data_IF_256670319219
#
_entry.id   IF_256670319219
#
_cell.length_a   1.000
_cell.length_b   1.000
_cell.length_c   1.000
_cell.angle_alpha   90.00
_cell.angle_beta   90.00
_cell.angle_gamma   90.00
#
_symmetry.space_group_name_H-M   'P 1'
#
loop_
_entity.id
_entity.type
_entity.pdbx_description
1 polymer ?
#
# COMPACT_ATOMS: atom_id res chain seq x y z
N UNK A 1 10.96 25.85 10.37
CA UNK A 1 11.62 24.24 10.25
C UNK A 1 10.70 23.37 11.63
N UNK A 2 9.79 24.36 12.13
CA UNK A 2 9.35 23.45 13.39
C UNK A 2 8.17 23.18 12.63
N UNK A 3 7.44 24.29 11.63
CA UNK A 3 6.17 23.99 11.15
C UNK A 3 6.15 23.22 9.98
N UNK A 4 7.10 23.55 9.16
CA UNK A 4 7.26 22.33 8.08
C UNK A 4 7.20 20.90 8.50
N UNK A 5 8.10 20.16 9.26
CA UNK A 5 8.40 19.23 10.30
C UNK A 5 6.95 18.83 10.57
N UNK A 6 6.27 19.46 11.26
CA UNK A 6 4.45 19.64 11.88
C UNK A 6 3.31 19.23 10.79
N UNK A 7 3.62 19.71 9.70
CA UNK A 7 2.90 19.64 8.48
C UNK A 7 3.11 17.92 7.65
N UNK A 8 4.43 17.77 7.34
CA UNK A 8 4.88 16.65 7.20
C UNK A 8 4.71 15.47 8.53
N UNK A 9 4.23 15.77 9.27
CA UNK A 9 4.51 14.52 10.40
C UNK A 9 2.34 14.12 10.08
N UNK A 10 1.95 15.20 10.28
CA UNK A 10 0.61 15.63 10.08
C UNK A 10 0.23 14.59 8.71
N UNK A 11 0.97 15.11 7.75
CA UNK A 11 1.03 14.34 6.76
C UNK A 11 0.59 12.42 6.58
N UNK A 12 1.72 12.12 7.32
CA UNK A 12 2.18 10.86 7.75
C UNK A 12 1.49 10.32 8.31
N UNK A 13 1.60 10.82 9.67
CA UNK A 13 0.38 10.30 10.71
C UNK A 13 -1.14 10.59 10.76
N UNK A 14 -1.46 11.28 9.52
CA UNK A 14 -3.03 10.95 9.39
C UNK A 14 -3.14 10.09 7.81
N UNK A 15 -2.21 9.17 7.50
CA UNK A 15 -2.04 8.54 6.73
C UNK A 15 -2.45 8.59 5.12
N UNK A 16 -2.49 10.37 5.27
CA UNK A 16 -2.72 10.95 3.83
C UNK A 16 -1.36 10.09 3.06
N UNK A 17 -0.52 10.25 3.30
CA UNK A 17 0.72 9.76 2.33
C UNK A 17 0.58 8.83 1.60
N UNK A 18 -0.05 7.30 2.98
CA UNK A 18 -0.14 6.10 2.09
C UNK A 18 -1.23 6.12 1.34
N UNK A 19 -2.51 6.99 1.40
CA UNK A 19 -3.70 7.39 0.43
C UNK A 19 -3.29 7.93 -0.70
N UNK A 20 -2.46 8.53 -1.04
CA UNK A 20 -1.75 9.38 -1.99
C UNK A 20 -1.20 7.94 -2.79
N UNK A 21 0.14 7.44 -1.89
CA UNK A 21 0.64 5.99 -2.31
C UNK A 21 -0.11 4.98 -3.24
N UNK A 22 -1.23 4.47 -2.50
CA UNK A 22 -2.58 3.78 -2.49
C UNK A 22 -3.12 4.41 -4.19
N UNK A 23 -3.56 5.33 -4.52
CA UNK A 23 -3.85 6.15 -5.24
C UNK A 23 -2.81 6.25 -6.07
N UNK A 24 -1.86 6.16 -6.13
CA UNK A 24 -1.02 6.39 -7.58
C UNK A 24 -0.74 5.02 -8.11
N UNK A 25 -0.62 3.95 -6.85
CA UNK A 25 -0.91 2.32 -7.66
C UNK A 25 -2.18 1.99 -8.32
N UNK A 26 -3.46 2.74 -8.01
CA UNK A 26 -4.42 2.67 -8.93
C UNK A 26 -4.32 3.47 -10.30
N UNK A 27 -3.57 4.73 -10.43
CA UNK A 27 -3.46 5.35 -11.34
C UNK A 27 -2.49 4.30 -12.26
N UNK A 28 -1.13 3.74 -11.97
CA UNK A 28 -0.46 3.26 -12.27
C UNK A 28 -0.79 1.55 -13.06
N UNK A 29 -2.09 1.39 -12.72
CA UNK A 29 -2.76 0.22 -13.42
C UNK A 29 -3.77 0.68 -13.95
N UNK A 30 -4.44 1.51 -14.45
CA UNK A 30 -5.15 2.22 -15.31
C UNK A 30 -4.19 2.59 -16.67
N UNK A 31 -3.43 3.18 -16.85
CA UNK A 31 -2.46 3.76 -17.89
C UNK A 31 -1.70 2.69 -17.97
N UNK A 32 -1.46 1.38 -17.53
CA UNK A 32 -0.65 -0.04 -17.86
C UNK A 32 -1.94 -0.44 -18.94
N UNK A 33 -2.88 -0.53 -18.01
CA UNK A 33 -3.74 -1.58 -18.69
C UNK A 33 -4.67 -1.02 -19.41
N UNK A 34 -4.72 0.48 -19.98
CA UNK A 34 -5.27 1.19 -20.77
C UNK A 34 -7.07 1.38 -20.06
N UNK A 35 -7.23 1.31 -19.04
CA UNK A 35 -8.65 1.26 -18.51
C UNK A 35 -9.65 2.59 -18.80
N UNK A 36 -10.77 2.62 -18.62
CA UNK A 36 -11.19 4.07 -18.33
C UNK A 36 -11.30 3.94 -16.62
N UNK A 37 -10.84 5.75 -16.34
CA UNK A 37 -10.89 5.85 -15.14
C UNK A 37 -12.36 6.01 -14.90
N UNK A 38 -12.47 5.47 -13.12
CA UNK A 38 -13.86 5.39 -12.38
C UNK A 38 -13.47 6.42 -11.31
N UNK A 39 -13.90 7.88 -11.38
CA UNK A 39 -13.24 8.65 -10.34
C UNK A 39 -14.18 8.72 -9.10
N UNK A 40 -15.24 7.58 -9.09
CA UNK A 40 -15.95 7.49 -7.74
C UNK A 40 -14.88 6.23 -7.01
N UNK A 41 -14.90 5.34 -7.84
CA UNK A 41 -13.93 4.08 -7.29
C UNK A 41 -12.27 4.61 -6.96
N UNK A 42 -12.05 5.70 -7.38
CA UNK A 42 -10.57 5.78 -7.24
C UNK A 42 -10.30 6.55 -5.91
N UNK A 43 -12.05 7.74 -5.76
CA UNK A 43 -11.87 8.59 -4.41
C UNK A 43 -12.32 7.85 -3.33
N UNK A 44 -13.19 6.48 -3.95
CA UNK A 44 -13.47 6.14 -2.51
C UNK A 44 -12.72 5.07 -2.06
N UNK A 45 -11.48 4.18 -2.79
CA UNK A 45 -10.19 4.04 -2.92
C UNK A 45 -9.36 4.89 -1.73
N UNK A 46 -8.97 5.90 -2.13
CA UNK A 46 -8.36 7.01 -1.22
C UNK A 46 -8.72 7.26 -0.19
N UNK A 47 -9.83 7.62 0.11
CA UNK A 47 -10.75 7.79 1.29
C UNK A 47 -10.82 7.07 2.26
N UNK A 48 -10.93 5.57 2.03
CA UNK A 48 -10.68 4.27 2.14
C UNK A 48 -9.24 3.87 2.27
N UNK A 49 -8.38 4.20 2.44
CA UNK A 49 -7.02 4.08 2.59
C UNK A 49 -7.09 5.02 4.10
N UNK A 50 -7.29 6.15 3.79
CA UNK A 50 -7.58 7.05 4.99
C UNK A 50 -7.59 6.40 6.21
N UNK A 51 -9.21 5.88 5.78
CA UNK A 51 -10.36 5.43 6.90
C UNK A 51 -9.22 3.88 7.50
N UNK A 52 -8.65 2.97 6.60
CA UNK A 52 -8.51 1.88 7.43
C UNK A 52 -7.15 1.84 7.63
N UNK A 53 -5.91 2.75 7.28
CA UNK A 53 -4.77 3.31 7.75
C UNK A 53 -5.26 3.76 9.06
N UNK A 54 -5.49 4.51 9.33
CA UNK A 54 -5.91 5.52 10.62
C UNK A 54 -6.69 4.66 11.75
N UNK A 55 -7.65 3.30 11.12
CA UNK A 55 -8.24 2.62 11.96
C UNK A 55 -7.16 1.63 12.29
N UNK A 56 -6.06 0.59 11.84
CA UNK A 56 -5.66 0.42 11.80
C UNK A 56 -4.06 1.01 12.92
N UNK A 57 -3.99 1.97 12.72
CA UNK A 57 -2.65 2.71 13.63
C UNK A 57 -3.44 3.37 14.76
N UNK A 58 -4.76 3.19 14.92
CA UNK A 58 -5.11 4.67 16.40
C UNK A 58 -6.30 3.54 17.14
N UNK A 59 -6.49 1.86 16.47
CA UNK A 59 -7.68 1.21 16.92
C UNK A 59 -7.06 0.80 18.27
N UNK A 60 -6.17 0.17 18.54
CA UNK A 60 -5.45 -0.32 19.78
C UNK A 60 -5.49 0.22 20.26
N UNK A 61 -5.28 2.04 20.66
CA UNK A 61 -5.12 2.61 21.65
C UNK A 61 -6.85 3.50 21.84
N UNK A 62 -7.63 3.28 20.76
CA UNK A 62 -8.28 3.22 21.16
C UNK A 62 -9.70 2.27 22.34
N UNK A 63 -9.13 1.49 21.46
CA UNK A 63 -9.78 0.29 22.37
C UNK A 63 -9.12 -0.05 24.11
N UNK A 64 -7.96 0.11 24.07
CA UNK A 64 -7.09 0.23 25.64
C UNK A 64 -7.61 1.78 26.53
N UNK A 65 -8.27 3.16 25.85
CA UNK A 65 -9.15 4.21 26.38
C UNK A 65 -7.65 5.15 26.60
N UNK A 66 -7.03 4.88 26.03
CA UNK A 66 -5.88 5.52 25.99
C UNK A 66 -5.50 6.63 24.88
N UNK A 67 -5.99 6.21 24.00
CA UNK A 67 -6.24 7.53 22.82
C UNK A 67 -6.32 8.76 23.23
N UNK A 68 -5.08 10.10 23.21
CA UNK A 68 -5.46 11.42 23.42
C UNK A 68 -5.92 11.87 22.64
N UNK A 69 -7.63 12.30 22.91
CA UNK A 69 -8.35 12.91 22.07
C UNK A 69 -8.16 14.43 21.15
N UNK A 70 -7.30 14.92 22.36
CA UNK A 70 -6.99 16.49 22.01
C UNK A 70 -5.80 16.77 21.14
N UNK A 71 -4.99 15.69 21.61
CA UNK A 71 -3.82 15.74 20.59
C UNK A 71 -4.37 15.01 19.11
N UNK A 72 -4.74 14.37 18.91
CA UNK A 72 -5.46 13.49 17.77
C UNK A 72 -7.36 13.99 16.80
N UNK A 73 -7.32 15.09 17.20
CA UNK A 73 -8.42 15.55 17.25
C UNK A 73 -8.50 16.12 15.64
N UNK A 74 -7.37 16.73 14.99
CA UNK A 74 -7.66 16.91 13.35
C UNK A 74 -7.40 15.60 12.59
N UNK A 75 -6.71 14.22 13.49
CA UNK A 75 -6.52 13.48 12.67
C UNK A 75 -8.30 12.42 12.69
N UNK A 76 -8.19 12.85 13.82
CA UNK A 76 -9.92 12.32 14.33
C UNK A 76 -10.67 12.90 13.00
N UNK A 77 -10.80 14.22 12.94
CA UNK A 77 -11.79 14.67 12.22
C UNK A 77 -11.27 14.46 10.74
N UNK A 78 -10.15 14.58 10.11
CA UNK A 78 -9.95 13.97 8.72
C UNK A 78 -10.50 12.72 8.30
N UNK A 79 -10.31 11.61 9.21
CA UNK A 79 -10.96 10.15 9.29
C UNK A 79 -12.91 9.91 9.20
N UNK A 80 -13.12 11.18 10.24
CA UNK A 80 -14.46 11.23 9.83
C UNK A 80 -15.02 12.02 8.90
N UNK A 81 -14.50 12.54 8.22
CA UNK A 81 -14.80 13.43 6.92
C UNK A 81 -14.53 12.51 5.66
N UNK A 82 -13.12 11.67 6.19
CA UNK A 82 -13.16 10.64 4.61
C UNK A 82 -13.90 9.25 5.07
N UNK A 83 -14.74 8.94 6.12
CA UNK A 83 -15.90 7.79 6.26
C UNK A 83 -16.95 8.62 5.18
N UNK A 84 -17.76 10.27 5.18
CA UNK A 84 -18.52 10.77 5.02
C UNK A 84 -18.24 10.62 3.40
N UNK A 85 -16.63 10.91 3.06
CA UNK A 85 -16.46 10.68 1.37
C UNK A 85 -16.56 9.47 0.99
N UNK A 86 -15.90 8.40 1.51
CA UNK A 86 -16.42 6.92 1.26
C UNK A 86 -17.85 6.37 0.92
N UNK A 87 -18.53 6.75 1.94
CA UNK A 87 -19.87 6.53 1.74
C UNK A 87 -21.01 7.70 0.29
N UNK A 88 -20.14 8.77 0.44
CA UNK A 88 -20.57 9.40 -0.53
C UNK A 88 -20.46 9.04 -2.00
N UNK A 89 -19.13 8.56 -2.35
CA UNK A 89 -18.81 8.51 -3.12
C UNK A 89 -18.87 6.74 -3.36
N UNK A 90 -19.29 5.75 -2.87
CA UNK A 90 -19.79 4.51 -2.83
C UNK A 90 -21.44 4.94 -3.40
N UNK A 91 -21.93 5.73 -2.93
CA UNK A 91 -23.52 5.79 -3.17
C UNK A 91 -23.32 5.81 -4.65
N UNK A 92 -22.50 6.50 -5.39
CA UNK A 92 -22.57 7.40 -6.81
C UNK A 92 -22.18 5.82 -7.91
N UNK A 93 -20.99 4.86 -7.74
CA UNK A 93 -21.01 3.73 -8.14
C UNK A 93 -22.02 3.20 -8.51
N UNK A 94 -22.03 2.03 -9.52
CA UNK A 94 -22.88 0.56 -10.25
C UNK A 94 -22.41 0.13 -9.02
N UNK A 95 -23.49 -0.96 -8.86
CA UNK A 95 -24.42 -2.18 -7.99
C UNK A 95 -22.67 -3.01 -7.90
N UNK A 96 -22.55 -3.65 -9.18
CA UNK A 96 -21.56 -4.19 -9.67
C UNK A 96 -19.94 -3.88 -8.62
N UNK A 97 -19.67 -2.52 -8.95
CA UNK A 97 -18.69 -1.91 -8.18
C UNK A 97 -18.95 -1.86 -6.87
N UNK A 98 -19.75 -1.54 -6.09
CA UNK A 98 -19.91 -1.60 -4.71
C UNK A 98 -20.21 -2.66 -4.14
N UNK A 99 -20.08 -4.48 -5.07
CA UNK A 99 -20.72 -5.74 -4.36
C UNK A 99 -18.77 -5.62 -4.63
N UNK A 100 -17.95 -5.53 -5.41
CA UNK A 100 -17.07 -5.63 -4.70
C UNK A 100 -15.75 -4.86 -4.28
N UNK A 101 -15.87 -3.89 -3.69
CA UNK A 101 -15.40 -2.54 -3.07
C UNK A 101 -16.20 -3.20 -1.51
N UNK A 102 -17.15 -3.35 -1.60
CA UNK A 102 -17.56 -3.97 -0.23
C UNK A 102 -16.56 -5.59 0.08
N UNK A 103 -16.51 -6.64 -0.98
CA UNK A 103 -15.68 -7.92 -0.65
C UNK A 103 -14.27 -7.63 -0.52
N UNK A 104 -13.77 -6.65 -0.77
CA UNK A 104 -12.12 -6.08 -0.61
C UNK A 104 -12.07 -5.75 0.56
N UNK A 105 -13.29 -4.41 0.93
CA UNK A 105 -13.40 -3.78 2.15
C UNK A 105 -12.96 -5.08 3.35
N UNK A 106 -14.47 -5.40 3.09
CA UNK A 106 -14.04 -7.30 4.36
C UNK A 106 -12.99 -7.26 4.60
N UNK A 107 -12.24 -7.94 3.25
CA UNK A 107 -10.80 -8.77 3.49
C UNK A 107 -9.91 -8.15 4.11
N UNK A 108 -10.14 -5.87 3.87
CA UNK A 108 -8.73 -5.14 4.73
C UNK A 108 -9.36 -5.14 6.28
N UNK A 109 -11.08 -5.37 6.40
CA UNK A 109 -11.26 -5.27 8.06
C UNK A 109 -10.90 -6.81 8.70
N UNK A 110 -10.62 -7.64 8.02
CA UNK A 110 -9.99 -8.96 8.36
C UNK A 110 -8.34 -9.09 8.47
N UNK A 111 -8.22 -7.95 8.29
CA UNK A 111 -6.45 -8.22 8.03
C UNK A 111 -5.80 -7.97 9.46
N UNK A 112 -6.45 -6.93 10.38
CA UNK A 112 -6.06 -6.92 11.59
C UNK A 112 -6.25 -7.99 12.49
N UNK A 113 -6.92 -8.95 12.48
CA UNK A 113 -7.16 -10.31 13.33
C UNK A 113 -5.75 -11.38 12.43
N UNK A 114 -5.99 -11.69 10.88
CA UNK A 114 -4.72 -11.89 10.57
C UNK A 114 -3.51 -11.68 10.70
N UNK A 115 -2.68 -10.32 10.43
CA UNK A 115 -1.84 -9.86 10.66
C UNK A 115 -0.96 -10.25 12.05
N UNK A 116 -1.79 -11.06 12.74
CA UNK A 116 -0.97 -11.69 13.90
C UNK A 116 -0.25 -12.71 13.84
N UNK A 117 -0.47 -13.64 12.28
CA UNK A 117 0.33 -14.52 12.01
C UNK A 117 1.46 -13.97 11.32
N UNK A 118 2.69 -13.82 12.10
CA UNK A 118 3.86 -12.56 11.82
C UNK A 118 4.54 -12.81 10.45
N UNK A 119 5.09 -14.10 10.05
CA UNK A 119 5.30 -14.19 8.72
C UNK A 119 4.26 -14.30 7.68
N UNK A 120 3.10 -14.13 7.59
CA UNK A 120 1.89 -13.99 6.75
C UNK A 120 2.00 -12.87 6.75
N UNK A 121 1.90 -11.75 7.78
CA UNK A 121 1.36 -10.22 7.58
C UNK A 121 2.11 -10.10 6.50
N UNK A 122 3.27 -9.56 5.76
CA UNK A 122 3.61 -9.50 4.65
C UNK A 122 2.99 -9.22 3.48
N UNK A 123 2.68 -11.07 3.62
CA UNK A 123 2.03 -11.42 2.17
C UNK A 123 0.30 -11.16 2.43
N UNK A 124 -0.34 -11.01 3.41
CA UNK A 124 -1.30 -10.35 3.11
C UNK A 124 -1.51 -9.42 2.95
N UNK A 125 -0.93 -7.92 3.29
CA UNK A 125 -0.48 -6.65 3.49
C UNK A 125 -0.42 -6.80 1.61
N UNK A 126 0.56 -7.37 1.22
CA UNK A 126 0.56 -7.45 -0.26
C UNK A 126 -0.22 -7.60 -0.80
N UNK A 127 -1.44 -8.60 -0.60
CA UNK A 127 -2.86 -9.30 -1.29
C UNK A 127 -4.06 -7.97 -1.20
N UNK A 128 -3.75 -7.73 -0.32
CA UNK A 128 -4.82 -6.65 0.10
C UNK A 128 -4.55 -5.13 -0.66
N UNK A 129 -3.01 -4.83 -1.15
CA UNK A 129 -2.58 -3.85 -1.42
C UNK A 129 -3.21 -4.18 -2.85
N UNK A 130 -2.80 -5.52 -3.60
CA UNK A 130 -3.22 -5.71 -4.68
C UNK A 130 -4.62 -5.94 -5.14
N UNK A 131 -5.57 -6.11 -4.20
CA UNK A 131 -6.53 -6.68 -4.83
C UNK A 131 -7.25 -4.98 -4.67
N UNK A 132 -6.85 -4.15 -4.07
CA UNK A 132 -7.48 -2.45 -4.60
C UNK A 132 -7.34 -1.88 -5.20
N UNK A 133 -5.56 -2.08 -5.34
CA UNK A 133 -5.18 -0.97 -6.95
C UNK A 133 -4.96 -1.92 -8.24
N UNK A 134 -5.36 -3.47 -8.20
CA UNK A 134 -5.65 -3.85 -9.33
C UNK A 134 -6.85 -4.90 -9.44
N UNK A 135 -6.97 -5.48 -8.78
CA UNK A 135 -8.04 -6.57 -8.91
C UNK A 135 -10.08 -5.82 -8.89
N UNK A 136 -9.96 -4.51 -8.11
CA UNK A 136 -11.04 -3.80 -7.92
C UNK A 136 -11.23 -3.34 -9.53
N UNK A 137 -10.29 -3.26 -10.36
CA UNK A 137 -10.44 -2.18 -11.51
C UNK A 137 -10.55 -2.85 -12.35
N UNK A 138 -10.26 -4.58 -12.27
CA UNK A 138 -10.28 -5.55 -13.79
C UNK A 138 -11.32 -6.73 -13.32
N UNK A 139 -12.41 -6.17 -12.41
CA UNK A 139 -12.98 -7.75 -11.62
C UNK A 139 -14.34 -7.94 -12.20
N UNK A 140 -14.74 -6.38 -13.15
CA UNK A 140 -16.05 -6.42 -13.91
C UNK A 140 -16.00 -7.00 -15.37
N UNK A 141 -14.59 -7.41 -15.77
CA UNK A 141 -14.20 -8.42 -16.73
C UNK A 141 -15.05 -9.62 -16.63
N UNK A 142 -15.54 -10.49 -17.55
CA UNK A 142 -15.94 -11.68 -17.75
C UNK A 142 -14.34 -12.80 -17.76
N UNK A 143 -13.50 -12.59 -17.97
CA UNK A 143 -12.40 -13.14 -18.24
C UNK A 143 -10.81 -12.08 -18.36
N UNK A 144 -10.07 -12.69 -17.65
CA UNK A 144 -9.18 -12.21 -17.32
C UNK A 144 -7.76 -12.11 -18.37
N UNK A 145 -7.04 -11.38 -19.43
CA UNK A 145 -6.23 -11.22 -20.57
C UNK A 145 -5.11 -11.24 -19.55
N UNK A 146 -4.01 -11.97 -20.48
CA UNK A 146 -2.59 -12.15 -19.58
C UNK A 146 -2.14 -10.99 -19.34
N UNK A 147 -2.23 -10.03 -20.06
CA UNK A 147 -1.73 -8.51 -19.60
C UNK A 147 -2.49 -8.27 -17.80
N UNK A 148 -3.66 -8.77 -18.09
CA UNK A 148 -3.98 -8.63 -16.41
C UNK A 148 -3.42 -9.22 -15.32
N UNK A 149 -2.99 -10.48 -15.66
CA UNK A 149 -2.56 -11.29 -14.51
C UNK A 149 -1.06 -10.78 -14.35
N UNK A 150 -0.38 -10.52 -15.72
CA UNK A 150 1.04 -10.10 -15.53
C UNK A 150 1.13 -8.85 -14.59
N UNK A 151 -0.01 -8.06 -14.76
CA UNK A 151 0.44 -6.56 -13.72
C UNK A 151 -0.16 -7.25 -12.19
N UNK A 152 -1.48 -7.96 -12.03
CA UNK A 152 -1.65 -8.57 -10.74
C UNK A 152 -0.31 -8.90 -9.75
N UNK A 153 0.02 -10.13 -10.76
CA UNK A 153 1.46 -10.67 -10.26
C UNK A 153 2.54 -9.78 -10.07
N UNK A 154 2.59 -8.38 -10.92
CA UNK A 154 3.80 -7.60 -10.50
C UNK A 154 3.22 -6.53 -9.77
N UNK A 155 1.90 -6.26 -9.70
CA UNK A 155 1.92 -5.52 -8.42
C UNK A 155 2.01 -6.79 -7.06
N UNK A 156 1.44 -7.93 -6.86
CA UNK A 156 2.27 -8.43 -5.82
C UNK A 156 3.08 -8.47 -5.31
N UNK A 157 4.14 -9.12 -5.95
CA UNK A 157 5.70 -8.80 -6.29
C UNK A 157 6.45 -7.43 -5.80
N UNK A 158 6.22 -6.32 -6.01
CA UNK A 158 6.83 -5.37 -5.79
C UNK A 158 5.88 -4.67 -4.42
N UNK A 159 4.54 -4.76 -4.49
CA UNK A 159 3.74 -4.42 -2.84
C UNK A 159 5.22 -5.87 -1.57
N UNK A 160 5.21 -6.53 -2.01
CA UNK A 160 5.83 -8.04 -1.10
C UNK A 160 7.28 -6.75 -1.01
N UNK A 161 8.27 -6.44 -1.80
CA UNK A 161 9.45 -6.07 -1.91
C UNK A 161 9.35 -4.99 -0.63
N UNK A 162 8.56 -3.60 -1.47
CA UNK A 162 8.37 -2.24 -1.06
C UNK A 162 7.84 -2.56 0.67
N UNK A 163 7.32 -3.89 1.67
CA UNK A 163 7.06 -4.36 2.48
C UNK A 163 8.34 -4.61 3.44
N UNK A 164 9.37 -4.80 2.73
CA UNK A 164 10.74 -5.58 3.44
C UNK A 164 11.52 -4.36 4.53
N UNK A 165 11.59 -3.21 3.48
CA UNK A 165 11.89 -2.22 5.09
C UNK A 165 11.08 -1.91 5.93
N UNK A 166 9.87 -1.94 5.58
CA UNK A 166 8.61 -1.74 7.35
C UNK A 166 8.79 -3.11 8.23
N UNK A 167 8.90 -4.12 7.83
CA UNK A 167 9.19 -5.65 8.62
C UNK A 167 10.55 -5.48 9.47
N UNK A 168 11.69 -4.70 8.48
CA UNK A 168 12.97 -4.88 9.48
C UNK A 168 12.48 -3.81 10.36
N UNK A 169 12.52 -2.81 10.38
CA UNK A 169 12.03 -1.94 10.95
C UNK A 169 11.10 -2.06 12.14
N UNK A 170 9.91 -3.04 12.03
CA UNK A 170 9.19 -3.22 12.98
C UNK A 170 9.35 -4.40 13.61
N UNK A 171 10.26 -5.19 13.39
CA UNK A 171 11.36 -6.20 14.27
C UNK A 171 11.65 -5.89 15.23
N UNK A 172 12.14 -5.06 15.40
CA UNK A 172 12.93 -4.58 16.53
C UNK A 172 11.62 -4.52 18.11
N UNK A 173 10.57 -3.91 17.43
CA UNK A 173 9.01 -3.84 18.38
C UNK A 173 8.17 -5.20 18.31
N UNK A 174 8.01 -6.00 17.45
CA UNK A 174 7.26 -6.74 17.26
C UNK A 174 7.53 -7.89 18.61
N UNK A 175 6.73 -8.37 18.64
CA UNK A 175 6.48 -9.65 19.91
C UNK A 175 7.84 -11.24 19.08
N UNK A 176 8.63 -11.43 19.31
CA UNK A 176 9.66 -13.07 19.64
C UNK A 176 8.82 -14.03 18.74
N UNK A 177 7.64 -14.33 19.09
CA UNK A 177 6.01 -14.99 19.49
C UNK A 177 5.25 -15.21 17.26
N UNK A 178 5.77 -13.90 17.20
CA UNK A 178 5.26 -13.44 15.66
C UNK A 178 6.16 -13.91 14.35
N UNK A 179 7.06 -14.28 14.97
CA UNK A 179 8.08 -15.03 14.07
C UNK A 179 8.25 -14.40 12.51
N UNK A 180 8.53 -12.64 12.52
CA UNK A 180 8.34 -12.33 11.22
C UNK A 180 9.37 -12.56 10.51
N UNK A 181 9.58 -12.06 8.83
CA UNK A 181 10.95 -12.21 8.42
C UNK A 181 12.37 -11.99 8.36
N UNK A 182 12.29 -11.40 9.24
CA UNK A 182 13.56 -10.84 9.87
C UNK A 182 13.99 -11.47 11.16
N UNK A 183 13.27 -11.94 12.07
CA UNK A 183 13.05 -12.58 13.17
C UNK A 183 13.53 -14.20 13.21
N UNK A 184 12.99 -14.77 12.13
CA UNK A 184 13.07 -16.30 11.80
C UNK A 184 14.21 -16.39 11.11
N UNK A 185 15.19 -15.77 9.70
CA UNK A 185 15.77 -15.20 8.94
C UNK A 185 17.15 -14.41 8.66
N UNK A 186 16.87 -13.32 9.48
CA UNK A 186 17.80 -12.07 10.01
C UNK A 186 17.71 -11.36 8.95
N UNK A 187 17.72 -9.94 9.37
CA UNK A 187 17.69 -8.91 8.39
C UNK A 187 18.56 -9.00 7.23
N UNK A 188 19.75 -9.68 7.23
CA UNK A 188 20.58 -9.65 5.68
C UNK A 188 19.74 -10.43 4.84
N UNK A 189 18.92 -11.84 5.06
CA UNK A 189 18.52 -12.50 4.01
C UNK A 189 17.10 -11.96 3.97
N UNK A 190 16.10 -11.22 4.99
CA UNK A 190 15.02 -10.29 4.52
C UNK A 190 15.61 -9.58 3.62
N UNK A 191 16.64 -8.79 3.07
CA UNK A 191 16.82 -7.85 2.44
C UNK A 191 16.85 -8.39 0.90
N UNK A 192 17.81 -9.86 0.78
CA UNK A 192 17.92 -10.47 -0.43
C UNK A 192 16.27 -11.11 -1.05
N UNK A 193 15.92 -11.44 0.24
CA UNK A 193 14.29 -11.77 -0.35
C UNK A 193 13.67 -10.85 -1.32
N UNK A 194 13.75 -9.20 -0.52
CA UNK A 194 12.91 -8.54 -1.38
C UNK A 194 13.48 -8.43 -2.58
N UNK A 195 15.02 -8.16 -2.77
CA UNK A 195 15.51 -7.90 -3.88
C UNK A 195 15.62 -8.44 -4.76
N UNK A 196 15.51 -10.39 -4.37
CA UNK A 196 15.32 -11.39 -5.40
C UNK A 196 13.89 -11.40 -5.95
N UNK A 197 12.77 -10.68 -5.36
CA UNK A 197 11.53 -11.03 -6.07
C UNK A 197 11.30 -9.52 -6.90
N UNK A 198 12.41 -9.01 -6.96
CA UNK A 198 12.68 -7.60 -8.13
C UNK A 198 13.14 -8.59 -9.49
N UNK A 199 13.54 -9.53 -9.28
CA UNK A 199 13.98 -10.26 -10.93
C UNK A 199 12.63 -10.52 -10.86
N UNK A 200 11.82 -11.18 -10.55
CA UNK A 200 10.54 -11.42 -11.70
C UNK A 200 9.55 -10.88 -11.89
N UNK A 201 9.58 -9.58 -10.95
CA UNK A 201 8.93 -8.39 -11.03
C UNK A 201 8.98 -7.62 -12.84
N UNK A 202 10.79 -7.91 -12.89
CA UNK A 202 11.23 -7.07 -14.29
C UNK A 202 10.95 -7.91 -15.18
N UNK A 203 10.82 -9.29 -15.05
CA UNK A 203 11.12 -10.18 -15.87
C UNK A 203 9.81 -10.93 -16.64
N UNK A 204 8.40 -10.52 -15.64
CA UNK A 204 6.94 -10.56 -16.54
C UNK A 204 6.88 -8.73 -17.10
N UNK A 205 7.88 -7.57 -17.39
CA UNK A 205 7.68 -6.84 -18.12
C UNK A 205 7.92 -7.36 -19.42
N UNK A 206 8.98 -8.09 -20.10
CA UNK A 206 8.63 -8.20 -20.98
C UNK A 206 8.20 -9.14 -21.93
N UNK A 207 6.85 -10.02 -20.97
CA UNK A 207 5.64 -10.77 -21.35
C UNK A 207 4.68 -9.59 -21.93
N UNK A 208 4.85 -8.26 -21.71
CA UNK A 208 3.86 -7.57 -22.39
C UNK A 208 4.47 -7.12 -24.16
N UNK A 209 2.89 -6.66 -24.55
CA UNK A 209 3.42 -6.27 -25.79
C UNK A 209 3.76 -4.50 -25.77
N UNK A 210 4.23 -3.74 -24.85
CA UNK A 210 4.87 -2.58 -24.59
C UNK A 210 5.41 -2.85 -23.69
N UNK A 211 6.92 -2.48 -23.29
CA UNK A 211 8.22 -2.42 -21.96
C UNK A 211 8.04 -0.96 -21.68
N UNK A 212 7.44 -0.77 -20.41
CA UNK A 212 7.89 0.24 -20.29
C UNK A 212 8.94 0.32 -18.90
N UNK A 213 9.51 1.26 -19.51
CA UNK A 213 11.29 1.08 -18.64
C UNK A 213 11.07 1.93 -17.34
N UNK A 214 10.04 2.73 -16.63
CA UNK A 214 9.40 3.01 -15.37
C UNK A 214 9.73 2.11 -14.60
N UNK A 215 9.54 0.32 -14.95
CA UNK A 215 9.44 -1.04 -14.60
C UNK A 215 10.68 -1.18 -14.00
N UNK A 216 11.48 -1.03 -14.42
CA UNK A 216 13.20 -1.40 -14.20
C UNK A 216 13.74 -0.41 -13.07
N UNK A 217 13.41 0.74 -13.61
CA UNK A 217 13.77 2.22 -12.50
C UNK A 217 12.95 1.89 -11.10
N UNK A 218 11.44 1.77 -11.08
CA UNK A 218 10.73 1.10 -9.59
C UNK A 218 11.80 0.15 -9.21
N UNK A 219 11.76 -1.06 -9.75
CA UNK A 219 12.83 -2.05 -9.02
C UNK A 219 14.08 -1.50 -8.85
N UNK A 220 15.06 -1.43 -9.19
CA UNK A 220 15.95 -0.65 -8.42
C UNK A 220 16.32 0.65 -7.80
N UNK A 221 15.12 1.40 -8.04
CA UNK A 221 15.06 2.43 -6.83
C UNK A 221 14.52 1.45 -5.36
N UNK A 222 13.04 0.46 -5.60
CA UNK A 222 12.97 -0.37 -4.55
C UNK A 222 14.44 -1.33 -4.13
N UNK A 223 15.29 -1.81 -4.79
CA UNK A 223 16.36 -2.38 -4.71
C UNK A 223 17.03 -1.28 -3.53
N UNK A 224 16.91 -0.58 -4.09
CA UNK A 224 18.32 0.52 -3.21
C UNK A 224 17.89 0.86 -1.72
N UNK A 225 16.39 1.05 -1.42
CA UNK A 225 15.65 1.47 -0.52
C UNK A 225 15.86 0.13 0.72
N UNK A 226 15.67 -0.96 -0.08
CA UNK A 226 15.55 -2.37 0.42
C UNK A 226 17.16 -2.11 1.57
N UNK A 227 18.19 -2.08 0.30
CA UNK A 227 19.82 -2.20 0.46
C UNK A 227 20.49 -1.57 1.97
N UNK A 228 19.64 -0.23 1.62
CA UNK A 228 20.11 1.14 2.83
C UNK A 228 19.03 0.97 4.25
N UNK A 229 17.97 0.10 4.27
CA UNK A 229 17.53 0.04 5.26
C UNK A 229 17.97 -0.72 6.42
N UNK A 230 17.94 -0.20 8.10
CA UNK A 230 18.25 -0.63 9.21
C UNK A 230 17.72 -0.36 9.74
N UNK A 231 18.09 -1.61 11.40
CA UNK A 231 17.17 -1.20 12.65
C UNK A 231 16.93 0.23 12.95
N UNK A 232 18.11 1.18 13.21
CA UNK A 232 18.34 2.45 13.63
C UNK A 232 18.18 3.55 12.41
N UNK A 233 17.28 3.18 11.54
CA UNK A 233 16.91 4.13 10.58
C UNK A 233 15.96 5.00 10.88
N UNK A 234 16.17 6.79 10.09
CA UNK A 234 15.14 7.38 10.79
C UNK A 234 13.61 6.95 10.33
N UNK A 235 12.69 6.91 11.15
CA UNK A 235 11.12 6.45 10.42
C UNK A 235 10.39 7.39 9.00
N UNK A 236 11.23 8.45 9.51
CA UNK A 236 10.65 8.90 7.94
C UNK A 236 11.75 8.53 6.16
N UNK A 237 12.30 7.27 6.48
CA UNK A 237 13.18 7.05 5.50
C UNK A 237 11.80 6.01 5.02
N UNK A 238 11.36 5.54 6.24
CA UNK A 238 10.20 3.90 6.08
C UNK A 238 8.68 4.69 5.32
N UNK A 239 8.46 5.53 6.37
CA UNK A 239 6.79 6.20 6.16
C UNK A 239 7.28 7.18 5.65
N UNK A 240 8.00 7.85 4.64
CA UNK A 240 7.32 8.81 3.63
C UNK A 240 8.53 8.37 2.64
N UNK A 241 9.93 7.86 2.56
CA UNK A 241 10.66 7.79 1.22
C UNK A 241 10.21 6.44 0.70
N UNK A 242 10.29 5.58 1.41
CA UNK A 242 9.73 3.81 0.52
C UNK A 242 8.23 3.98 0.27
N UNK A 243 7.27 4.98 1.34
CA UNK A 243 6.04 4.81 1.11
C UNK A 243 6.28 5.66 -0.25
N UNK A 244 7.00 6.47 -0.44
CA UNK A 244 6.65 7.34 -1.79
C UNK A 244 6.69 6.67 -3.30
N UNK A 245 7.46 5.80 -3.53
CA UNK A 245 7.54 4.64 -4.73
C UNK A 245 6.52 4.78 -5.38
N UNK A 246 5.25 4.21 -4.94
CA UNK A 246 4.51 4.27 -5.85
C UNK A 246 3.83 5.89 -6.77
N UNK A 247 3.76 6.67 -5.74
CA UNK A 247 3.76 7.98 -5.97
C UNK A 247 5.06 8.52 -7.47
N UNK A 248 6.10 7.95 -7.42
CA UNK A 248 7.33 8.27 -8.03
C UNK A 248 7.22 7.04 -9.08
N UNK A 249 6.54 6.38 -9.30
CA UNK A 249 6.37 5.37 -10.33
C UNK A 249 5.40 5.91 -11.24
N UNK A 250 3.78 6.27 -10.48
CA UNK A 250 2.64 7.02 -11.10
C UNK A 250 3.39 8.12 -12.24
N UNK A 251 3.99 8.93 -11.07
CA UNK A 251 4.71 10.43 -12.27
C UNK A 251 5.73 10.11 -13.20
N UNK A 252 6.60 8.86 -13.37
CA UNK A 252 7.00 8.38 -14.19
C UNK A 252 6.87 7.84 -15.47
N UNK A 253 5.33 7.06 -15.14
CA UNK A 253 4.79 6.93 -16.48
C UNK A 253 3.50 8.12 -16.86
N UNK A 254 3.89 9.46 -16.16
CA UNK A 254 2.77 10.31 -16.78
C UNK A 254 3.73 11.56 -17.64
N UNK A 255 4.59 11.43 -17.29
CA UNK A 255 5.75 12.09 -17.97
C UNK A 255 6.79 11.20 -18.75
N UNK A 256 6.48 10.23 -19.70
CA UNK A 256 7.19 9.27 -20.16
C UNK A 256 6.19 9.16 -21.39
#
# INVERSE_FOLDING_TARGET
MKLLKNIIDFYIQSSLHVALAIYALVEVTEISLQLSTDKNLERAIFFGTIVGYNFLKYFESFQKGNLDFNKNRYIIGLTFLSIIAVIFYFLQMNSSTQIYFIKIGLMVALYPFLRKFGFWKLFLVSFCVTAITVYALIIQQDFFSDKEKIVLFQRFLIVIALMIPFEILDSETDDDSMKTLPQRFGIFKTKWFGIILLLPFVLLEFFKEKIEVSTLIIAVITALFIGFTTLKRDKYYTSFWVESVPICWWLLLVFT
#
